data_IF_450422720011
#
_entry.id   IF_450422720011
#
_cell.length_a   1.000
_cell.length_b   1.000
_cell.length_c   1.000
_cell.angle_alpha   90.00
_cell.angle_beta   90.00
_cell.angle_gamma   90.00
#
_symmetry.space_group_name_H-M   'P 1'
#
loop_
_entity.id
_entity.type
_entity.pdbx_description
1 polymer ?
#
# COMPACT_ATOMS: atom_id res chain seq x y z
N UNK A 1 -0.07 -14.39 8.20
CA UNK A 1 -1.35 -13.96 7.64
C UNK A 1 -1.75 -14.33 6.16
N UNK A 2 -2.54 -14.77 6.22
CA UNK A 2 -2.89 -15.12 4.54
C UNK A 2 -2.74 -14.74 3.25
N UNK A 3 -1.33 -15.36 2.52
CA UNK A 3 -0.52 -14.15 1.59
C UNK A 3 -1.45 -13.89 0.76
N UNK A 4 -2.18 -14.79 -0.03
CA UNK A 4 -3.37 -14.44 -0.96
C UNK A 4 -3.82 -13.27 -0.45
N UNK A 5 -4.65 -13.15 0.68
CA UNK A 5 -5.42 -12.17 1.23
C UNK A 5 -5.16 -10.72 1.55
N UNK A 6 -3.48 -10.64 1.72
CA UNK A 6 -2.63 -9.56 1.92
C UNK A 6 -2.44 -9.11 0.24
N UNK A 7 -2.45 -9.87 -0.51
CA UNK A 7 -1.76 -9.56 -2.10
C UNK A 7 -3.36 -8.96 -2.20
N UNK A 8 -3.79 -9.09 -1.98
CA UNK A 8 -5.71 -8.89 -2.49
C UNK A 8 -5.64 -7.29 -2.13
N UNK A 9 -5.64 -7.01 -0.63
CA UNK A 9 -5.77 -6.15 0.00
C UNK A 9 -4.96 -4.89 -0.20
N UNK A 10 -3.37 -5.25 -0.78
CA UNK A 10 -2.49 -4.49 -1.31
C UNK A 10 -2.84 -3.83 -3.04
N UNK A 11 -3.52 -4.59 -3.29
CA UNK A 11 -3.55 -4.73 -5.11
C UNK A 11 -5.16 -3.54 -4.78
N UNK A 12 -6.33 -3.94 -4.11
CA UNK A 12 -7.12 -2.69 -3.75
C UNK A 12 -7.11 -1.81 -2.99
N UNK A 13 -6.11 -1.66 -2.40
CA UNK A 13 -5.63 0.15 -1.43
C UNK A 13 -4.53 0.52 -2.61
N UNK A 14 -3.95 0.06 -3.49
CA UNK A 14 -3.05 0.80 -4.76
C UNK A 14 -4.22 1.13 -5.52
N UNK A 15 -5.20 -0.01 -5.77
CA UNK A 15 -6.47 0.52 -6.88
C UNK A 15 -6.90 2.38 -6.38
N UNK A 16 -7.15 2.24 -5.45
CA UNK A 16 -7.89 3.32 -4.57
C UNK A 16 -7.04 4.54 -4.73
N UNK A 17 -5.61 4.43 -4.45
CA UNK A 17 -4.61 5.33 -4.34
C UNK A 17 -4.58 6.22 -5.79
N UNK A 18 -4.30 5.14 -6.32
CA UNK A 18 -4.52 5.40 -7.97
C UNK A 18 -5.19 6.02 -8.45
N UNK A 19 -6.71 5.58 -8.04
CA UNK A 19 -7.91 6.76 -8.33
C UNK A 19 -7.32 8.01 -7.85
N UNK A 20 -7.21 8.07 -6.64
CA UNK A 20 -7.69 9.25 -5.91
C UNK A 20 -6.19 10.53 -6.28
N UNK A 21 -5.10 9.68 -6.94
CA UNK A 21 -4.43 10.58 -7.35
C UNK A 21 -4.20 10.64 -8.76
N UNK A 22 -4.63 10.23 -9.83
CA UNK A 22 -5.22 11.23 -10.52
C UNK A 22 -6.69 11.49 -10.38
N UNK A 23 -7.33 11.51 -9.97
CA UNK A 23 -8.85 12.33 -9.66
C UNK A 23 -8.35 13.74 -8.70
N UNK A 24 -7.95 13.66 -8.10
CA UNK A 24 -7.09 14.97 -7.12
C UNK A 24 -6.43 14.96 -6.95
N UNK A 25 -5.10 15.76 -8.03
CA UNK A 25 -3.92 15.70 -7.85
C UNK A 25 -3.49 16.84 -7.59
N UNK A 26 -3.55 16.69 -5.88
CA UNK A 26 -2.85 18.07 -5.24
C UNK A 26 -1.67 17.41 -4.15
N UNK A 27 -0.71 18.64 -4.68
CA UNK A 27 0.42 18.15 -4.29
C UNK A 27 0.87 17.68 -2.35
N UNK A 28 0.23 18.15 -1.71
CA UNK A 28 0.39 18.06 -0.55
C UNK A 28 -0.67 16.31 -0.32
N UNK A 29 -1.38 16.14 -1.25
CA UNK A 29 -2.38 14.80 -0.95
C UNK A 29 -1.35 13.63 -1.92
N UNK A 30 -0.15 13.56 -2.67
CA UNK A 30 0.73 12.95 -3.52
C UNK A 30 2.03 12.90 -2.74
N UNK A 31 2.27 14.02 -1.67
CA UNK A 31 3.10 13.33 -0.56
C UNK A 31 2.96 12.63 0.35
N UNK A 32 2.08 12.03 1.28
CA UNK A 32 1.07 11.98 1.69
C UNK A 32 0.82 10.45 1.09
N UNK A 33 0.15 10.53 0.18
CA UNK A 33 0.16 9.09 -0.82
C UNK A 33 1.29 8.27 -0.76
N UNK A 34 2.29 8.91 -1.59
CA UNK A 34 3.49 8.20 -1.39
C UNK A 34 4.36 7.93 -0.19
N UNK A 35 3.88 8.47 0.38
CA UNK A 35 4.44 8.16 2.17
C UNK A 35 3.67 6.87 2.61
N UNK A 36 2.39 6.77 1.83
CA UNK A 36 1.79 5.81 2.34
C UNK A 36 1.61 4.37 2.06
N UNK A 37 2.14 4.69 0.92
CA UNK A 37 2.13 3.46 -0.12
C UNK A 37 4.18 3.01 0.29
N UNK A 38 4.78 4.06 0.70
CA UNK A 38 5.77 3.63 0.95
C UNK A 38 6.29 2.45 1.90
N UNK A 39 5.62 3.02 3.11
CA UNK A 39 4.85 2.46 4.91
C UNK A 39 4.66 1.27 4.01
N UNK A 40 2.89 1.17 3.72
CA UNK A 40 2.48 -0.07 3.36
C UNK A 40 3.59 -1.56 2.27
N UNK A 41 4.45 -0.47 1.42
CA UNK A 41 4.88 -1.61 1.03
C UNK A 41 6.25 -2.18 2.04
N UNK A 42 6.97 -1.60 2.96
CA UNK A 42 7.72 -1.86 4.08
C UNK A 42 7.26 -2.94 5.20
N UNK A 43 5.64 -2.38 5.48
CA UNK A 43 4.90 -3.66 6.36
C UNK A 43 4.79 -5.08 5.71
N UNK A 44 4.57 -4.65 4.35
CA UNK A 44 4.30 -6.16 3.21
C UNK A 44 5.93 -6.68 3.24
N UNK A 45 6.50 -6.06 3.22
CA UNK A 45 7.68 -6.83 3.28
C UNK A 45 8.23 -7.06 4.45
N UNK A 46 8.14 -6.44 5.55
CA UNK A 46 8.64 -7.14 6.85
C UNK A 46 7.73 -8.17 6.89
N UNK A 47 6.42 -8.01 6.84
CA UNK A 47 5.24 -9.25 7.56
C UNK A 47 5.28 -10.20 6.57
N UNK A 48 6.05 -9.86 5.30
CA UNK A 48 6.27 -11.32 4.72
C UNK A 48 7.65 -12.32 5.29
N UNK A 49 8.35 -11.44 5.51
CA UNK A 49 9.80 -12.09 6.49
C UNK A 49 9.30 -12.80 7.88
N UNK A 50 8.03 -12.56 8.45
CA UNK A 50 8.09 -12.99 9.61
C UNK A 50 7.42 -14.20 9.57
N UNK A 51 8.32 -15.55 9.09
CA UNK A 51 8.44 -16.83 9.02
C UNK A 51 8.64 -16.98 10.72
N UNK A 52 8.04 -16.71 11.51
CA UNK A 52 7.97 -16.83 12.70
C UNK A 52 6.66 -18.32 13.36
N UNK A 53 7.68 -19.03 12.90
CA UNK A 53 6.89 -20.39 13.33
C UNK A 53 6.23 -20.62 14.79
#
# INVERSE_FOLDING_TARGET
>A
MNRILALFAFVILAGFLGILAYRVPSPDLLVVLGLTVLLVAYDFATSSGDNKD
#
